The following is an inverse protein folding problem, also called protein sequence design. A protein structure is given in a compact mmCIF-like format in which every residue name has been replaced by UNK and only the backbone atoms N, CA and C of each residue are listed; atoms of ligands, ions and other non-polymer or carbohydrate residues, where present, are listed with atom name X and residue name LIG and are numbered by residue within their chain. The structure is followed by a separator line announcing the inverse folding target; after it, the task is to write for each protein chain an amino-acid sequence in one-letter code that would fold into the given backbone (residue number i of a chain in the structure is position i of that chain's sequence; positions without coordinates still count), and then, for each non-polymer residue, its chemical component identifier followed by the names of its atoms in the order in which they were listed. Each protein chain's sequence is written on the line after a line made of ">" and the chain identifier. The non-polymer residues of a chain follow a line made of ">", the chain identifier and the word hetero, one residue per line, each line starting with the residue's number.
data_IF_250355614155
#
_entry.id   IF_250355614155
#
_cell.length_a   1.000
_cell.length_b   1.000
_cell.length_c   1.000
_cell.angle_alpha   90.00
_cell.angle_beta   90.00
_cell.angle_gamma   90.00
#
_symmetry.space_group_name_H-M   'P 1'
#
loop_
_entity.id
_entity.type
_entity.pdbx_description
1 polymer ?
#
# COMPACT_ATOMS: atom_id res chain seq x y z
N UNK A 1 49.51 9.18 -8.04
CA UNK A 1 48.84 8.42 -9.64
C UNK A 1 47.63 7.44 -9.13
N UNK A 2 47.91 6.64 -7.83
CA UNK A 2 47.10 5.32 -7.51
C UNK A 2 45.31 6.44 -6.92
N UNK A 3 46.23 7.07 -6.29
CA UNK A 3 44.84 7.88 -5.48
C UNK A 3 43.72 8.77 -6.19
N UNK A 4 44.26 9.22 -7.28
CA UNK A 4 42.99 9.96 -8.47
C UNK A 4 42.41 8.99 -8.94
N UNK A 5 42.75 7.53 -8.90
CA UNK A 5 42.10 6.37 -10.03
C UNK A 5 40.97 5.53 -8.90
N UNK A 6 41.46 5.83 -7.47
CA UNK A 6 40.43 5.12 -6.65
C UNK A 6 39.41 6.40 -6.29
N UNK A 7 39.80 7.56 -6.45
CA UNK A 7 38.45 8.86 -6.48
C UNK A 7 37.60 8.56 -7.61
N UNK A 8 38.13 8.43 -8.56
CA UNK A 8 37.61 8.50 -10.19
C UNK A 8 36.71 7.21 -10.00
N UNK A 9 36.62 5.54 -9.38
CA UNK A 9 36.51 5.01 -9.00
C UNK A 9 35.03 4.29 -7.89
N UNK A 10 35.87 5.27 -6.99
CA UNK A 10 34.63 5.66 -6.26
C UNK A 10 33.33 6.52 -6.68
N UNK A 11 33.55 7.37 -7.53
CA UNK A 11 33.02 8.79 -7.99
C UNK A 11 32.53 8.38 -8.85
N UNK A 12 32.62 7.39 -9.94
CA UNK A 12 31.92 6.44 -10.81
C UNK A 12 30.78 5.56 -10.31
N UNK A 13 30.83 4.84 -9.24
CA UNK A 13 30.14 3.75 -8.48
C UNK A 13 29.25 4.70 -7.67
N UNK A 14 29.48 5.87 -7.26
CA UNK A 14 28.46 6.65 -6.59
C UNK A 14 27.70 7.54 -7.57
N UNK A 15 28.06 7.93 -9.29
CA UNK A 15 27.20 8.43 -10.24
C UNK A 15 26.18 7.08 -10.55
N UNK A 16 26.54 6.05 -10.52
CA UNK A 16 25.84 4.61 -10.82
C UNK A 16 24.91 4.12 -10.13
N UNK A 17 25.03 5.30 -8.51
CA UNK A 17 23.91 4.75 -7.06
C UNK A 17 22.89 5.60 -7.50
N UNK A 18 22.99 6.88 -8.30
CA UNK A 18 21.71 7.68 -8.09
C UNK A 18 20.93 8.05 -9.38
N UNK A 19 21.50 7.83 -10.46
CA UNK A 19 20.61 7.61 -11.55
C UNK A 19 19.70 6.35 -11.80
N UNK A 20 18.83 5.82 -11.48
CA UNK A 20 17.80 5.25 -11.59
C UNK A 20 17.69 5.20 -12.97
N UNK A 21 17.94 4.99 -14.10
CA UNK A 21 17.43 5.46 -15.14
C UNK A 21 16.13 5.82 -15.13
N UNK A 22 15.63 6.74 -15.67
CA UNK A 22 14.04 7.06 -16.41
C UNK A 22 13.37 5.62 -17.40
N UNK A 23 14.61 5.08 -17.73
CA UNK A 23 14.08 4.06 -18.68
C UNK A 23 13.49 2.93 -17.60
N UNK A 24 14.40 2.34 -16.31
CA UNK A 24 14.14 1.16 -15.77
C UNK A 24 13.10 1.52 -15.12
N UNK A 25 12.63 2.83 -14.27
CA UNK A 25 11.48 3.09 -13.75
C UNK A 25 10.23 2.84 -15.12
N UNK A 26 10.36 3.54 -16.05
CA UNK A 26 9.20 2.92 -16.78
C UNK A 26 9.11 1.57 -17.23
N UNK A 27 9.83 1.01 -17.16
CA UNK A 27 9.70 -1.00 -17.89
C UNK A 27 9.38 -1.20 -16.44
N UNK A 28 9.51 -0.97 -15.07
CA UNK A 28 9.18 -1.60 -14.12
C UNK A 28 7.45 -1.47 -13.70
N UNK A 29 7.19 -0.25 -14.38
CA UNK A 29 5.73 0.38 -13.72
C UNK A 29 4.94 -0.49 -15.03
N UNK A 30 5.68 -0.57 -16.19
CA UNK A 30 5.14 -0.91 -16.96
C UNK A 30 4.99 -2.70 -16.60
N UNK A 31 5.93 -3.12 -15.73
CA UNK A 31 6.17 -4.17 -15.58
C UNK A 31 4.83 -5.03 -14.59
N UNK A 32 4.76 -4.27 -13.81
CA UNK A 32 3.86 -3.90 -12.41
C UNK A 32 2.27 -4.55 -13.19
N UNK A 33 1.69 -3.17 -14.07
CA UNK A 33 0.78 -3.20 -14.91
C UNK A 33 0.64 -3.97 -15.65
N UNK A 34 1.67 -4.91 -15.77
CA UNK A 34 1.42 -6.37 -16.91
C UNK A 34 1.24 -7.47 -16.15
N UNK A 35 1.60 -7.43 -14.56
CA UNK A 35 1.33 -8.89 -13.94
C UNK A 35 0.22 -8.30 -13.66
N UNK A 36 -0.35 -7.15 -13.30
CA UNK A 36 -1.55 -7.08 -12.58
C UNK A 36 -2.81 -7.16 -13.59
N UNK A 37 -2.59 -7.16 -14.71
CA UNK A 37 -3.13 -7.06 -15.66
C UNK A 37 -3.35 -8.75 -16.15
N UNK A 38 -2.59 -9.87 -15.35
CA UNK A 38 -2.57 -11.29 -15.83
C UNK A 38 -2.16 -11.58 -16.71
N UNK A 39 -1.03 -10.70 -17.58
CA UNK A 39 -0.48 -11.32 -19.03
C UNK A 39 1.06 -11.64 -18.75
N UNK A 40 0.74 -12.95 -18.91
CA UNK A 40 2.21 -13.53 -19.03
C UNK A 40 3.70 -13.64 -19.60
N UNK A 41 2.84 -13.48 -21.21
CA UNK A 41 4.33 -13.20 -21.79
C UNK A 41 4.83 -11.82 -21.76
N UNK A 42 3.99 -11.04 -21.61
CA UNK A 42 4.49 -9.62 -21.53
C UNK A 42 5.15 -9.38 -20.12
N UNK A 43 5.13 -9.88 -18.63
CA UNK A 43 5.57 -9.95 -17.87
C UNK A 43 7.06 -10.54 -18.39
N UNK A 44 7.00 -11.75 -18.92
CA UNK A 44 7.95 -12.28 -19.18
C UNK A 44 9.42 -11.53 -20.14
N UNK A 45 8.32 -10.78 -20.90
CA UNK A 45 9.68 -9.98 -21.79
C UNK A 45 10.34 -8.86 -21.25
N UNK A 46 9.62 -8.06 -20.04
CA UNK A 46 9.88 -7.15 -19.34
C UNK A 46 10.98 -7.37 -17.92
N UNK A 47 10.46 -8.64 -17.74
CA UNK A 47 11.50 -9.30 -16.56
C UNK A 47 12.82 -9.64 -17.17
N UNK A 48 13.40 -9.79 -18.79
CA UNK A 48 14.25 -9.42 -19.15
C UNK A 48 14.81 -8.25 -19.27
N UNK A 49 14.40 -7.39 -19.26
CA UNK A 49 14.62 -5.88 -19.18
C UNK A 49 15.37 -5.25 -17.85
N UNK A 50 14.91 -6.05 -16.81
CA UNK A 50 14.80 -5.31 -15.37
C UNK A 50 16.05 -5.76 -14.80
N UNK A 51 16.69 -4.95 -13.80
CA UNK A 51 18.12 -4.98 -12.94
C UNK A 51 17.13 -6.40 -12.38
N UNK A 52 16.46 -6.18 -11.47
CA UNK A 52 15.87 -6.83 -10.34
C UNK A 52 14.73 -7.96 -10.82
N UNK A 53 15.60 -8.88 -11.24
CA UNK A 53 14.58 -10.17 -12.29
C UNK A 53 13.85 -10.89 -11.52
N UNK A 54 14.85 -11.58 -10.32
CA UNK A 54 14.71 -12.63 -9.23
C UNK A 54 13.62 -11.84 -8.12
N UNK A 55 13.26 -10.86 -7.87
CA UNK A 55 12.91 -10.15 -7.13
C UNK A 55 11.32 -10.05 -7.96
N UNK A 56 11.51 -9.12 -9.05
CA UNK A 56 10.34 -9.06 -10.29
C UNK A 56 9.32 -10.63 -10.91
N UNK A 57 10.23 -11.33 -10.51
CA UNK A 57 9.53 -12.83 -10.89
C UNK A 57 8.71 -13.19 -9.51
N UNK A 58 9.70 -13.30 -8.52
CA UNK A 58 8.88 -13.51 -6.95
C UNK A 58 7.43 -13.05 -6.99
N UNK A 59 7.35 -11.31 -7.03
CA UNK A 59 6.52 -10.69 -6.79
C UNK A 59 5.36 -10.91 -7.73
N UNK A 60 5.86 -10.99 -9.04
CA UNK A 60 5.01 -11.56 -10.08
C UNK A 60 4.15 -13.15 -9.34
N UNK A 61 4.69 -14.21 -8.87
CA UNK A 61 4.30 -15.18 -8.68
C UNK A 61 3.04 -14.89 -7.25
N UNK A 62 3.89 -13.77 -6.31
CA UNK A 62 2.82 -14.34 -5.13
C UNK A 62 1.61 -12.85 -5.76
N UNK A 63 1.58 -12.32 -6.57
CA UNK A 63 0.45 -11.50 -6.59
C UNK A 63 -0.40 -12.86 -7.52
N UNK A 64 -0.11 -13.29 -8.49
CA UNK A 64 -0.32 -14.93 -9.43
C UNK A 64 -1.10 -15.47 -8.15
N UNK A 65 -0.86 -16.02 -7.26
CA UNK A 65 -1.24 -16.86 -6.32
C UNK A 65 -2.27 -16.14 -5.60
N UNK A 66 -1.96 -15.12 -5.10
CA UNK A 66 -3.02 -13.87 -4.38
C UNK A 66 -4.48 -13.76 -5.46
N UNK A 67 -4.33 -13.56 -6.62
CA UNK A 67 -5.29 -13.72 -7.57
C UNK A 67 -6.18 -14.39 -8.15
N UNK A 68 -5.35 -15.94 -7.97
CA UNK A 68 -5.96 -17.11 -7.77
C UNK A 68 -6.72 -17.74 -7.20
N UNK A 69 -6.26 -17.09 -5.97
CA UNK A 69 -7.28 -17.47 -4.61
C UNK A 69 -8.21 -16.59 -4.36
N UNK A 70 -8.75 -15.40 -5.04
CA UNK A 70 -9.42 -14.39 -4.70
C UNK A 70 -10.42 -15.01 -6.03
N UNK A 71 -10.08 -15.65 -7.00
CA UNK A 71 -10.76 -16.05 -7.83
C UNK A 71 -11.30 -18.12 -7.90
N UNK A 72 -11.40 -18.63 -6.52
CA UNK A 72 -11.71 -19.39 -6.59
C UNK A 72 -13.35 -19.99 -7.04
N UNK A 73 -13.83 -19.04 -7.65
CA UNK A 73 -15.11 -19.68 -8.25
C UNK A 73 -14.66 -20.23 -9.35
N UNK A 74 -14.08 -20.06 -10.19
CA UNK A 74 -13.47 -20.49 -11.52
C UNK A 74 -12.58 -21.60 -11.58
N UNK A 75 -12.30 -22.68 -11.22
CA UNK A 75 -11.36 -23.60 -11.02
C UNK A 75 -10.51 -23.68 -12.29
N UNK A 76 -11.09 -23.82 -13.79
CA UNK A 76 -9.99 -23.77 -14.88
C UNK A 76 -9.00 -21.58 -14.69
N UNK A 77 -9.69 -20.98 -14.31
CA UNK A 77 -8.73 -19.97 -14.68
C UNK A 77 -8.10 -20.01 -13.34
N UNK A 78 -8.39 -20.24 -11.78
CA UNK A 78 -7.35 -20.60 -10.72
C UNK A 78 -6.33 -21.64 -11.60
N UNK A 79 -6.52 -22.88 -12.10
CA UNK A 79 -5.38 -23.88 -12.11
C UNK A 79 -4.37 -22.75 -13.26
N UNK A 80 -4.93 -22.48 -14.30
CA UNK A 80 -4.47 -21.26 -15.05
C UNK A 80 -3.03 -20.43 -14.86
N UNK A 81 -3.89 -19.68 -14.07
CA UNK A 81 -2.67 -18.57 -12.47
C UNK A 81 -2.17 -19.40 -12.09
N UNK A 82 -2.28 -20.26 -11.69
CA UNK A 82 -1.43 -21.28 -10.68
C UNK A 82 -0.29 -21.86 -11.55
N UNK A 83 -0.76 -22.14 -12.34
CA UNK A 83 0.42 -22.63 -13.38
C UNK A 83 1.24 -22.00 -13.97
N UNK A 84 0.91 -20.25 -14.31
CA UNK A 84 1.69 -19.31 -14.83
C UNK A 84 2.46 -19.00 -13.34
N UNK A 85 1.96 -18.40 -12.23
CA UNK A 85 2.77 -18.45 -10.94
C UNK A 85 4.23 -19.36 -10.65
N UNK A 86 3.79 -20.72 -10.68
CA UNK A 86 4.67 -21.61 -10.34
C UNK A 86 5.83 -21.64 -11.69
N UNK A 87 5.79 -21.20 -13.20
CA UNK A 87 6.70 -20.96 -14.31
C UNK A 87 7.50 -19.17 -13.57
N UNK A 88 7.15 -18.54 -13.10
CA UNK A 88 7.70 -17.60 -12.60
C UNK A 88 8.98 -17.39 -11.43
N UNK A 89 8.09 -18.74 -10.47
CA UNK A 89 9.39 -19.04 -9.65
C UNK A 89 10.31 -20.18 -10.09
N UNK A 90 9.90 -20.94 -10.79
CA UNK A 90 11.24 -21.67 -11.89
C UNK A 90 12.16 -21.19 -12.57
N UNK A 91 11.28 -19.80 -13.09
CA UNK A 91 12.47 -18.46 -13.40
C UNK A 91 13.40 -18.25 -12.59
N UNK A 92 12.59 -17.70 -11.61
CA UNK A 92 13.58 -16.88 -10.43
C UNK A 92 14.74 -17.62 -10.09
N UNK A 93 14.15 -19.16 -9.90
CA UNK A 93 15.04 -20.55 -9.47
C UNK A 93 16.58 -20.75 -10.29
N UNK A 94 16.06 -20.58 -11.40
CA UNK A 94 17.01 -21.25 -12.24
C UNK A 94 17.83 -19.66 -12.59
N UNK A 95 17.35 -18.51 -12.38
CA UNK A 95 18.27 -17.32 -12.61
C UNK A 95 18.93 -17.31 -11.36
N UNK A 96 18.60 -17.54 -10.21
CA UNK A 96 19.24 -17.52 -9.07
C UNK A 96 20.30 -18.82 -8.81
N UNK A 97 20.40 -19.83 -9.22
CA UNK A 97 21.39 -21.20 -9.50
C UNK A 97 21.90 -20.31 -10.31
N UNK A 98 22.27 -20.17 -11.78
CA UNK A 98 22.89 -19.54 -12.49
C UNK A 98 23.95 -17.92 -11.61
N UNK A 99 23.31 -17.62 -11.03
CA UNK A 99 23.74 -16.88 -10.05
C UNK A 99 24.90 -17.00 -8.89
N UNK A 100 24.58 -17.97 -8.32
CA UNK A 100 24.83 -18.78 -7.37
C UNK A 100 26.37 -19.92 -8.05
N UNK A 101 25.80 -20.44 -8.89
CA UNK A 101 27.01 -21.12 -9.78
C UNK A 101 28.46 -19.76 -9.93
N UNK A 102 27.93 -18.49 -9.91
CA UNK A 102 28.85 -17.87 -10.43
C UNK A 102 29.81 -17.40 -9.58
N UNK A 103 28.84 -16.84 -8.44
CA UNK A 103 29.38 -16.52 -7.46
C UNK A 103 28.62 -16.13 -5.76
N UNK A 104 28.58 -17.48 -4.72
CA UNK A 104 27.53 -17.41 -4.43
C UNK A 104 27.57 -15.92 -2.88
N UNK A 105 28.39 -15.91 -2.72
CA UNK A 105 28.40 -14.16 -1.82
C UNK A 105 27.83 -12.84 -2.97
N UNK A 106 28.15 -13.15 -4.18
CA UNK A 106 27.51 -11.72 -4.73
C UNK A 106 25.62 -12.17 -5.16
N UNK A 107 25.48 -13.82 -4.95
CA UNK A 107 23.88 -14.02 -5.09
C UNK A 107 23.22 -13.89 -3.85
N UNK A 108 24.11 -14.25 -2.41
CA UNK A 108 23.04 -13.86 -1.48
C UNK A 108 23.24 -12.58 -1.25
N UNK A 109 24.24 -11.41 -1.25
CA UNK A 109 24.51 -10.10 -1.25
C UNK A 109 23.13 -9.70 -2.62
N UNK A 110 22.89 -9.83 -3.40
CA UNK A 110 21.91 -9.73 -4.75
C UNK A 110 20.70 -9.63 -4.16
N UNK A 111 20.50 -11.12 -2.94
CA UNK A 111 18.89 -11.16 -2.22
C UNK A 111 18.97 -10.13 -0.78
N UNK A 112 19.89 -9.58 -0.33
CA UNK A 112 19.98 -8.83 0.76
C UNK A 112 20.03 -7.08 0.28
N UNK A 113 20.74 -7.03 -0.91
CA UNK A 113 20.65 -5.74 -1.40
C UNK A 113 19.49 -4.71 -1.28
N UNK A 114 19.14 -3.59 -0.95
CA UNK A 114 18.43 -2.57 -1.47
C UNK A 114 18.08 -2.98 -2.77
N UNK A 115 16.40 -2.86 -2.85
CA UNK A 115 16.11 -3.05 -4.74
C UNK A 115 16.02 -1.73 -4.57
N UNK A 116 16.86 -0.71 -5.30
CA UNK A 116 16.87 0.51 -5.39
C UNK A 116 15.98 0.93 -6.86
N UNK A 117 15.20 -0.27 -7.32
CA UNK A 117 14.52 -0.27 -8.22
C UNK A 117 12.92 0.05 -7.78
N UNK A 118 12.70 -0.27 -6.78
CA UNK A 118 11.57 -0.63 -5.96
C UNK A 118 11.11 0.56 -4.73
N UNK A 119 12.51 1.98 -4.79
CA UNK A 119 12.18 2.71 -3.89
C UNK A 119 13.34 2.44 -2.66
N UNK A 120 14.29 2.03 -2.65
CA UNK A 120 15.81 1.65 -2.16
C UNK A 120 14.73 1.12 -0.62
N UNK A 121 13.83 0.31 -0.96
CA UNK A 121 13.39 -0.51 0.15
C UNK A 121 13.87 -2.05 -0.02
N UNK A 122 14.32 -2.48 1.16
CA UNK A 122 14.37 -3.94 1.25
C UNK A 122 12.91 -5.01 0.88
N UNK A 123 13.13 -6.29 0.42
CA UNK A 123 12.33 -7.15 0.37
C UNK A 123 11.52 -7.20 1.23
N UNK A 124 12.09 -7.44 2.52
CA UNK A 124 11.37 -7.67 3.89
C UNK A 124 10.89 -6.52 4.15
N UNK A 125 11.38 -5.32 4.32
CA UNK A 125 10.31 -3.73 4.52
C UNK A 125 9.42 -3.72 3.56
N UNK A 126 9.47 -4.19 2.58
CA UNK A 126 7.95 -3.76 1.46
C UNK A 126 7.10 -4.71 2.19
N UNK A 127 7.26 -6.18 2.24
CA UNK A 127 6.28 -6.97 3.17
C UNK A 127 5.65 -6.31 4.24
N UNK A 128 6.27 -5.74 5.38
CA UNK A 128 6.03 -5.07 6.23
C UNK A 128 4.98 -4.16 5.80
N UNK A 129 5.46 -2.50 5.10
CA UNK A 129 5.00 -1.38 4.66
C UNK A 129 3.80 -1.86 4.27
N UNK A 130 3.63 -2.67 3.46
CA UNK A 130 2.07 -3.39 2.94
C UNK A 130 1.29 -3.51 3.57
N UNK A 131 1.51 -4.69 4.62
CA UNK A 131 1.05 -5.31 5.67
C UNK A 131 0.30 -3.92 6.77
N UNK A 132 0.89 -2.74 6.66
CA UNK A 132 0.99 -1.65 7.68
C UNK A 132 -0.03 -0.68 6.63
N UNK A 133 0.10 -0.44 5.51
CA UNK A 133 -0.81 0.00 4.48
C UNK A 133 -2.03 -0.93 4.57
N UNK A 134 -2.11 -1.99 4.55
CA UNK A 134 -3.72 -2.51 4.12
C UNK A 134 -4.23 -2.49 5.61
N UNK A 135 -3.79 -2.56 6.97
CA UNK A 135 -4.56 -2.36 8.12
C UNK A 135 -4.87 -0.98 8.59
N UNK A 136 -4.02 0.34 7.49
CA UNK A 136 -4.06 1.29 7.36
C UNK A 136 -5.60 1.78 7.05
N UNK A 137 -5.74 1.07 5.77
CA UNK A 137 -6.93 1.08 5.07
C UNK A 137 -7.99 0.34 5.72
N UNK A 138 -7.55 -0.38 6.24
CA UNK A 138 -9.05 -1.04 7.09
C UNK A 138 -9.48 -0.33 8.26
N UNK A 139 -8.76 0.35 8.71
CA UNK A 139 -8.90 0.92 9.67
C UNK A 139 -9.87 2.57 9.23
N UNK A 140 -9.50 2.91 8.39
CA UNK A 140 -9.96 3.88 7.57
C UNK A 140 -11.41 3.47 7.62
N UNK A 141 -11.58 2.54 6.58
CA UNK A 141 -12.94 1.82 6.46
C UNK A 141 -13.91 1.45 7.46
N UNK A 142 -13.36 1.31 8.29
CA UNK A 142 -14.01 0.98 9.91
C UNK A 142 -14.79 2.19 10.50
N UNK A 143 -13.34 3.31 10.57
CA UNK A 143 -14.04 4.21 11.43
C UNK A 143 -14.93 4.76 10.60
N UNK A 144 -14.66 5.04 9.41
CA UNK A 144 -15.90 5.62 8.56
C UNK A 144 -17.20 5.16 8.27
N UNK A 145 -17.41 3.93 8.33
CA UNK A 145 -18.79 2.56 8.42
C UNK A 145 -19.51 2.97 10.09
N UNK A 146 -18.72 3.02 10.91
CA UNK A 146 -19.02 3.24 12.28
C UNK A 146 -19.46 4.85 12.68
N UNK A 147 -18.70 5.87 12.11
CA UNK A 147 -19.46 7.22 12.10
C UNK A 147 -20.55 7.45 11.41
N UNK A 148 -20.93 7.08 10.21
CA UNK A 148 -22.43 6.97 9.68
C UNK A 148 -23.13 6.44 10.07
N UNK A 149 -22.64 4.98 10.69
CA UNK A 149 -23.91 4.14 11.93
C UNK A 149 -23.91 4.94 12.90
N UNK A 150 -23.15 5.57 13.36
CA UNK A 150 -23.89 6.15 14.92
C UNK A 150 -24.60 7.57 14.74
N UNK A 151 -24.46 8.25 13.67
CA UNK A 151 -24.90 9.32 13.37
C UNK A 151 -26.06 9.32 12.64
N UNK A 152 -26.63 8.23 11.87
CA UNK A 152 -28.01 8.13 10.88
C UNK A 152 -28.37 6.70 11.62
N UNK A 153 -29.17 6.64 13.08
CA UNK A 153 -29.98 5.37 12.94
C UNK A 153 -31.45 5.40 12.46
N UNK A 154 -31.76 4.79 11.37
CA UNK A 154 -33.18 4.62 10.90
C UNK A 154 -33.40 5.27 9.71
N UNK A 155 -32.72 5.03 8.47
CA UNK A 155 -32.84 5.13 7.04
C UNK A 155 -32.19 4.45 6.44
N UNK A 156 -31.39 3.26 6.22
CA UNK A 156 -30.71 2.50 5.89
C UNK A 156 -30.85 2.29 4.10
N UNK A 157 -30.64 3.52 3.11
CA UNK A 157 -30.43 2.93 1.87
C UNK A 157 -29.31 3.01 1.39
N UNK A 158 -28.68 1.73 1.13
CA UNK A 158 -27.07 1.09 0.85
C UNK A 158 -27.06 1.89 -0.80
N UNK A 159 -26.92 2.57 -0.92
CA UNK A 159 -26.28 2.96 -2.01
C UNK A 159 -24.63 3.30 -2.18
N UNK A 160 -24.30 2.26 -2.46
CA UNK A 160 -22.57 1.79 -2.09
C UNK A 160 -21.23 3.08 -2.68
N UNK A 161 -22.34 3.63 -4.14
CA UNK A 161 -21.35 4.92 -4.42
C UNK A 161 -21.19 5.94 -3.49
N UNK A 162 -22.67 6.01 -2.59
CA UNK A 162 -22.76 7.47 -1.54
C UNK A 162 -21.79 7.22 -0.54
N UNK A 163 -21.67 5.91 0.03
CA UNK A 163 -21.00 5.42 0.79
C UNK A 163 -19.40 5.62 0.47
N UNK A 164 -19.00 5.38 -0.34
CA UNK A 164 -17.43 5.57 -0.57
C UNK A 164 -17.30 7.15 -1.03
N UNK A 165 -18.00 7.51 -1.62
CA UNK A 165 -18.06 9.30 -1.32
C UNK A 165 -17.70 10.02 -0.51
N UNK A 166 -18.88 9.62 0.38
CA UNK A 166 -18.78 10.24 1.94
C UNK A 166 -18.27 9.83 3.20
N UNK A 167 -18.06 8.26 2.83
CA UNK A 167 -16.91 8.08 4.15
C UNK A 167 -15.43 8.13 3.75
N UNK A 168 -15.00 8.12 2.68
CA UNK A 168 -13.16 8.24 2.01
C UNK A 168 -13.12 9.50 1.96
N UNK A 169 -13.73 10.52 1.60
CA UNK A 169 -13.36 11.72 1.20
C UNK A 169 -13.10 12.54 2.45
N UNK A 170 -14.01 13.05 3.51
CA UNK A 170 -13.86 13.45 4.56
C UNK A 170 -12.06 13.02 5.51
N UNK A 171 -12.50 11.87 5.62
CA UNK A 171 -11.19 10.85 6.22
C UNK A 171 -10.22 11.31 6.07
N UNK A 172 -9.95 11.69 4.37
CA UNK A 172 -8.79 11.94 3.28
C UNK A 172 -8.46 12.90 3.81
N UNK A 173 -9.78 14.07 3.71
CA UNK A 173 -9.28 15.70 4.62
C UNK A 173 -8.74 15.84 5.53
N UNK A 174 -8.90 14.57 6.61
CA UNK A 174 -9.17 14.87 8.04
C UNK A 174 -7.70 14.35 8.51
N UNK A 175 -6.79 13.91 7.51
CA UNK A 175 -5.13 13.20 8.07
C UNK A 175 -4.62 14.66 7.51
N UNK A 176 -5.24 15.31 6.76
CA UNK A 176 -4.64 16.68 6.48
C UNK A 176 -4.73 18.20 7.45
N UNK A 177 -5.71 17.57 8.44
CA UNK A 177 -5.92 19.01 9.51
C UNK A 177 -7.00 19.54 9.03
N UNK A 178 -8.18 19.63 8.03
CA UNK A 178 -8.98 19.85 7.52
C UNK A 178 -10.33 19.42 8.53
N UNK A 179 -10.85 20.07 9.39
CA UNK A 179 -11.90 20.00 10.04
C UNK A 179 -12.76 20.57 9.29
N UNK A 180 -13.82 20.10 8.47
CA UNK A 180 -15.41 20.74 7.97
C UNK A 180 -15.98 21.47 9.08
N UNK A 181 -17.41 21.40 8.19
CA UNK A 181 -18.38 21.73 8.85
C UNK A 181 -19.01 21.25 10.36
N UNK A 182 -18.37 19.73 11.29
CA UNK A 182 -18.02 19.27 11.98
C UNK A 182 -18.34 19.86 13.25
N UNK A 183 -17.76 21.30 13.32
CA UNK A 183 -17.19 21.80 14.44
C UNK A 183 -18.56 22.92 14.47
N UNK A 184 -18.91 23.31 13.13
CA UNK A 184 -20.23 24.13 13.17
C UNK A 184 -21.75 23.56 13.72
N UNK A 185 -22.00 22.21 13.58
CA UNK A 185 -23.03 21.52 14.23
C UNK A 185 -22.84 21.59 15.82
N UNK A 186 -21.59 21.24 16.31
CA UNK A 186 -21.57 21.79 18.28
C UNK A 186 -21.65 22.68 18.81
N UNK A 187 -21.55 23.96 17.68
CA UNK A 187 -22.53 25.40 18.42
C UNK A 187 -23.63 25.51 18.06
N UNK A 188 -24.14 24.70 16.95
CA UNK A 188 -25.73 24.73 16.52
C UNK A 188 -26.35 24.11 17.71
N UNK A 189 -25.90 22.83 17.97
CA UNK A 189 -26.21 21.97 19.02
C UNK A 189 -26.00 22.48 20.32
N UNK A 190 -25.04 22.72 20.62
CA UNK A 190 -24.73 23.96 22.36
C UNK A 190 -25.89 25.06 22.13
N UNK A 191 -25.87 25.69 21.22
CA UNK A 191 -27.36 27.07 20.93
C UNK A 191 -28.52 26.40 21.31
N UNK A 192 -29.22 25.62 20.72
CA UNK A 192 -30.02 24.84 20.76
C UNK A 192 -30.50 24.40 21.87
N UNK A 193 -29.51 23.78 22.76
CA UNK A 193 -30.26 23.62 24.39
C UNK A 193 -30.73 25.08 25.20
N UNK A 194 -30.92 25.82 24.91
CA UNK A 194 -31.37 27.43 25.30
C UNK A 194 -32.55 27.71 24.99
N UNK A 195 -33.43 26.82 23.51
CA UNK A 195 -34.68 27.51 23.44
C UNK A 195 -35.32 25.88 23.28
N UNK A 196 -36.00 25.30 24.44
CA UNK A 196 -36.83 24.79 24.80
C UNK A 196 -37.90 24.02 23.95
N UNK A 197 -38.23 24.39 22.57
CA UNK A 197 -39.20 23.82 21.18
C UNK A 197 -39.20 24.00 20.08
N UNK A 198 -38.19 23.29 20.30
CA UNK A 198 -37.83 22.26 18.22
C UNK A 198 -37.65 20.98 18.74
N UNK A 199 -39.05 20.05 17.83
CA UNK A 199 -38.96 18.70 18.01
C UNK A 199 -37.69 18.18 17.33
N UNK A 200 -37.00 17.13 18.34
CA UNK A 200 -35.85 16.36 18.33
C UNK A 200 -35.36 15.94 16.58
N UNK A 201 -34.48 16.81 16.17
CA UNK A 201 -34.00 16.64 15.00
C UNK A 201 -32.76 15.52 15.70
N UNK A 202 -33.12 13.88 15.31
CA UNK A 202 -32.26 13.11 15.52
C UNK A 202 -30.68 12.99 15.34
N UNK A 203 -30.30 14.07 16.25
CA UNK A 203 -29.02 14.01 16.62
C UNK A 203 -28.52 14.21 18.09
N UNK A 204 -28.77 13.22 19.22
CA UNK A 204 -28.49 13.25 20.29
C UNK A 204 -27.30 13.93 20.81
N UNK A 205 -26.87 14.74 21.99
CA UNK A 205 -25.31 15.36 22.21
C UNK A 205 -24.44 14.18 22.79
N UNK A 206 -25.05 13.06 22.62
CA UNK A 206 -24.26 11.45 23.22
C UNK A 206 -24.04 10.86 22.02
N UNK A 207 -24.37 11.28 21.00
CA UNK A 207 -23.68 10.21 19.57
C UNK A 207 -22.79 11.17 18.82
N UNK A 208 -22.80 12.95 19.29
CA UNK A 208 -21.71 13.73 18.92
C UNK A 208 -20.70 13.38 19.35
N UNK A 209 -20.39 13.48 20.94
CA UNK A 209 -19.84 13.54 22.10
C UNK A 209 -18.78 11.82 21.53
N UNK A 210 -19.67 10.69 21.44
CA UNK A 210 -19.00 9.14 20.84
C UNK A 210 -18.13 9.52 19.29
N UNK A 211 -18.66 10.28 18.49
CA UNK A 211 -17.62 10.49 17.26
C UNK A 211 -16.70 11.07 17.37
N UNK A 212 -16.65 11.89 18.69
CA UNK A 212 -15.50 12.72 18.49
C UNK A 212 -14.22 12.20 19.52
N UNK A 213 -15.06 10.90 20.38
CA UNK A 213 -14.31 10.13 21.34
C UNK A 213 -13.44 9.16 19.82
N UNK A 214 -14.46 8.50 19.14
CA UNK A 214 -14.20 7.72 17.95
C UNK A 214 -12.78 8.27 17.43
N UNK A 215 -12.97 9.54 17.12
CA UNK A 215 -12.06 10.37 16.56
C UNK A 215 -10.69 10.21 17.16
N UNK A 216 -11.21 10.29 18.53
CA UNK A 216 -9.39 11.12 19.03
C UNK A 216 -8.77 9.37 18.64
N UNK A 217 -9.56 8.38 19.00
CA UNK A 217 -8.66 7.18 19.21
C UNK A 217 -8.03 6.88 17.89
N UNK A 218 -8.97 7.22 16.96
CA UNK A 218 -8.25 6.86 15.64
C UNK A 218 -7.45 7.56 15.30
N UNK A 219 -7.26 8.67 15.47
CA UNK A 219 -6.12 9.78 15.01
C UNK A 219 -4.96 9.07 15.85
N UNK A 220 -5.16 8.76 17.42
CA UNK A 220 -4.19 8.17 18.04
C UNK A 220 -3.33 7.04 17.51
N UNK A 221 -4.39 5.88 16.79
CA UNK A 221 -4.42 4.53 16.62
C UNK A 221 -3.35 4.65 15.21
N UNK A 222 -3.64 5.61 14.02
CA UNK A 222 -3.14 5.58 12.63
C UNK A 222 -1.52 6.70 13.46
N UNK A 223 -1.56 7.52 14.04
CA UNK A 223 -0.49 7.71 15.06
C UNK A 223 0.58 7.29 15.13
N UNK A 224 0.11 5.93 15.85
CA UNK A 224 0.68 4.75 16.60
C UNK A 224 1.19 4.18 15.45
N UNK A 225 0.42 3.70 14.47
CA UNK A 225 0.71 3.27 13.10
C UNK A 225 1.68 4.03 12.67
N UNK A 226 1.71 5.29 12.08
CA UNK A 226 2.76 6.42 11.53
C UNK A 226 4.36 5.68 11.80
N UNK A 227 4.12 6.70 13.40
CA UNK A 227 5.70 6.16 14.15
C UNK A 227 6.36 4.95 13.97
N UNK A 228 5.18 3.76 13.75
CA UNK A 228 5.49 1.72 13.80
C UNK A 228 6.18 1.96 12.57
N UNK A 229 5.32 2.71 11.46
CA UNK A 229 5.77 2.53 10.29
C UNK A 229 7.54 3.74 9.68
N UNK A 230 7.35 4.83 10.57
CA UNK A 230 8.70 5.58 10.64
C UNK A 230 9.89 4.75 10.78
N UNK A 231 9.72 3.83 11.90
CA UNK A 231 10.53 3.41 12.73
C UNK A 231 11.13 1.94 11.84
N UNK A 232 10.14 1.32 11.26
CA UNK A 232 10.05 0.38 10.28
C UNK A 232 10.90 0.87 9.23
N UNK A 233 10.86 1.98 8.76
CA UNK A 233 11.69 2.58 7.14
C UNK A 233 13.34 3.21 7.98
N UNK A 234 13.47 3.42 8.91
CA UNK A 234 14.65 3.72 9.42
C UNK A 234 15.15 2.99 10.20
N UNK A 235 15.24 1.78 10.41
CA UNK A 235 16.07 0.26 10.60
C UNK A 235 15.93 -0.84 9.42
#
# INVERSE_FOLDING_TARGET
>A
MRNNQVETISANEQRDRISVDPVERTIRDLFLWSVIMLRKEMCLVLIGHLSARICASLIASKIFKKCAQKYANTINIKTRLLGDANLFEKYAMKKLESCYDYDPVMACGLIIREIHLFGNVTCLQLQAMAFFVCVLFITIVAYGVTSRAMVYYGTFDFDGRQILMNVIYPQYFFIYGYFGNELTNLDAIVANNTTANVPATNGTVASAIATYVLFAFHILFVNILLINLLIAMFK
#
